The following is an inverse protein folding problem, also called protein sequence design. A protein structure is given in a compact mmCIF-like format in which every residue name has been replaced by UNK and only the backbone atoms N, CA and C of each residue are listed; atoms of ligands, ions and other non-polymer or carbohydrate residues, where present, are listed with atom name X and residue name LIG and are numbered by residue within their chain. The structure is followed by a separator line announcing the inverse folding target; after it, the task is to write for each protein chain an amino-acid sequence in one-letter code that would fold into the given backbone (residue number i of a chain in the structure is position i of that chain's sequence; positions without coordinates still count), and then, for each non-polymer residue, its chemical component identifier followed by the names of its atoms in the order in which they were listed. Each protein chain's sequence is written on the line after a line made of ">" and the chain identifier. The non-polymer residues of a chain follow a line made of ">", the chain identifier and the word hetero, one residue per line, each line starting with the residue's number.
data_IF_351225016950
#
_entry.id   IF_351225016950
#
_cell.length_a   1.000
_cell.length_b   1.000
_cell.length_c   1.000
_cell.angle_alpha   90.00
_cell.angle_beta   90.00
_cell.angle_gamma   90.00
#
_symmetry.space_group_name_H-M   'P 1'
#
loop_
_entity.id
_entity.type
_entity.pdbx_description
1 polymer ?
#
# COMPACT_ATOMS: atom_id res chain seq x y z
N UNK A 1 1.96 5.01 0.06
CA UNK A 1 2.69 5.56 -1.15
C UNK A 1 1.67 7.16 -1.71
N UNK A 2 3.00 8.25 -1.88
CA UNK A 2 2.27 9.26 -2.24
C UNK A 2 3.00 9.57 -3.90
N UNK A 3 1.89 10.80 -4.40
CA UNK A 3 2.04 11.38 -5.15
C UNK A 3 4.26 11.89 -5.92
N UNK A 4 4.56 11.79 -6.67
CA UNK A 4 6.04 12.11 -6.60
C UNK A 4 6.24 13.81 -6.52
N UNK A 5 4.92 14.92 -6.75
CA UNK A 5 5.28 15.91 -6.54
C UNK A 5 4.92 16.62 -4.63
N UNK A 6 4.44 15.62 -4.20
CA UNK A 6 4.21 15.47 -2.78
C UNK A 6 5.24 15.92 -1.83
N UNK A 7 5.36 16.62 -1.27
CA UNK A 7 6.78 17.06 -0.19
C UNK A 7 6.98 16.52 0.95
N UNK A 8 7.38 15.50 1.34
CA UNK A 8 7.72 14.72 2.48
C UNK A 8 9.05 14.85 3.13
N UNK A 9 9.67 15.63 2.75
CA UNK A 9 10.58 16.03 3.78
C UNK A 9 10.41 16.27 5.30
N UNK A 10 9.26 17.01 5.38
CA UNK A 10 8.71 17.18 7.45
C UNK A 10 8.11 15.76 7.30
N UNK A 11 7.31 14.78 7.24
CA UNK A 11 6.98 13.79 7.43
C UNK A 11 8.31 12.71 7.68
N UNK A 12 9.04 12.79 7.06
CA UNK A 12 10.16 11.89 6.89
C UNK A 12 10.93 12.10 8.32
N UNK A 13 11.01 13.43 8.59
CA UNK A 13 11.74 13.48 9.63
C UNK A 13 11.11 13.22 10.88
N UNK A 14 9.71 13.35 11.21
CA UNK A 14 8.88 12.86 11.71
C UNK A 14 8.71 11.17 12.23
N UNK A 15 9.20 10.61 10.83
CA UNK A 15 8.90 9.08 11.21
C UNK A 15 10.07 8.46 11.54
N UNK A 16 11.22 9.26 11.25
CA UNK A 16 12.70 8.86 11.59
C UNK A 16 12.78 9.19 13.25
N UNK A 17 12.02 9.84 13.50
CA UNK A 17 11.64 10.62 15.52
C UNK A 17 11.06 9.94 15.48
N UNK A 18 10.25 8.69 14.84
CA UNK A 18 9.16 7.72 15.99
C UNK A 18 8.03 8.64 16.35
N UNK A 19 7.67 9.84 15.48
CA UNK A 19 6.62 10.59 16.11
C UNK A 19 5.39 10.38 15.47
N UNK A 20 4.83 9.64 16.07
CA UNK A 20 3.44 8.82 15.72
C UNK A 20 2.05 9.63 15.76
N UNK A 21 2.12 10.66 16.80
CA UNK A 21 1.47 11.61 16.34
C UNK A 21 1.77 12.75 15.32
N UNK A 22 2.93 13.53 15.19
CA UNK A 22 3.19 14.26 14.00
C UNK A 22 2.83 13.69 13.13
N UNK A 23 2.98 12.54 12.41
CA UNK A 23 2.35 11.59 11.40
C UNK A 23 1.43 11.71 11.06
N UNK A 24 0.54 11.19 12.29
CA UNK A 24 -0.95 11.10 11.76
C UNK A 24 -1.39 11.88 11.40
N UNK A 25 -1.05 13.30 12.44
CA UNK A 25 -1.01 14.51 11.78
C UNK A 25 -0.87 15.26 10.28
N UNK A 26 -0.15 14.89 9.63
CA UNK A 26 0.67 15.23 8.59
C UNK A 26 -0.78 14.38 7.25
N UNK A 27 -0.29 12.96 7.96
CA UNK A 27 -1.58 11.71 6.88
C UNK A 27 -3.07 12.49 7.24
N UNK A 28 -3.68 13.30 8.20
CA UNK A 28 -4.98 13.80 8.27
C UNK A 28 -5.20 15.44 7.42
N UNK A 29 -4.03 15.54 6.82
CA UNK A 29 -4.20 16.49 5.80
C UNK A 29 -3.90 16.44 4.80
N UNK A 30 -3.71 14.94 4.23
CA UNK A 30 -3.31 14.34 2.82
C UNK A 30 -4.82 14.60 1.74
N UNK A 31 -4.84 14.26 0.81
CA UNK A 31 -6.07 13.41 -0.31
C UNK A 31 -5.78 12.73 0.03
N UNK A 32 -6.96 11.91 0.10
CA UNK A 32 -6.71 10.48 0.29
C UNK A 32 -7.23 9.69 -1.12
N UNK A 33 -6.54 8.81 -1.71
CA UNK A 33 -7.11 7.99 -2.68
C UNK A 33 -7.30 6.08 -2.41
N UNK A 34 -8.66 5.91 -2.18
CA UNK A 34 -8.82 4.58 -1.98
C UNK A 34 -9.48 3.88 -2.91
N UNK A 35 -9.27 2.76 -2.72
CA UNK A 35 -10.38 1.63 -3.92
C UNK A 35 -11.74 0.84 -3.33
N UNK A 36 -11.70 1.67 -2.47
CA UNK A 36 -13.43 0.85 -1.38
C UNK A 36 -13.60 2.52 -0.55
N UNK A 37 -15.01 2.62 -0.49
CA UNK A 37 -15.41 3.20 0.43
C UNK A 37 -15.20 3.03 1.84
N UNK A 38 -15.25 1.49 2.17
CA UNK A 38 -14.88 0.99 3.81
C UNK A 38 -13.30 1.51 3.67
N UNK A 39 -12.25 1.42 3.21
CA UNK A 39 -11.27 2.00 3.19
C UNK A 39 -10.38 0.87 4.00
N UNK A 40 -10.47 -0.51 3.73
CA UNK A 40 -9.91 -1.21 4.36
C UNK A 40 -8.17 -1.84 4.96
N UNK A 41 -7.55 -1.18 3.49
CA UNK A 41 -6.28 -0.89 3.40
C UNK A 41 -5.65 0.35 4.45
N UNK A 42 -6.41 1.56 5.10
CA UNK A 42 -5.82 2.11 5.45
C UNK A 42 -6.46 1.96 7.15
N UNK A 43 -7.51 1.56 7.42
CA UNK A 43 -8.06 0.92 8.83
C UNK A 43 -7.07 -0.48 9.56
N UNK A 44 -6.06 -0.90 8.60
CA UNK A 44 -5.54 -2.05 8.81
C UNK A 44 -4.03 -1.13 9.00
N UNK A 45 -3.50 -0.17 8.25
CA UNK A 45 -2.63 0.22 8.80
C UNK A 45 -2.58 1.24 9.87
N UNK A 46 -3.87 1.57 10.24
CA UNK A 46 -4.18 2.58 10.79
C UNK A 46 -4.07 1.84 12.33
N UNK A 47 -4.78 0.48 12.27
CA UNK A 47 -4.29 -0.57 13.35
C UNK A 47 -3.00 -1.00 13.67
N UNK A 48 -2.27 -1.37 12.74
CA UNK A 48 -0.89 -1.85 12.98
C UNK A 48 -0.32 -0.54 13.36
N UNK A 49 0.15 0.49 12.72
CA UNK A 49 0.97 1.63 13.01
C UNK A 49 0.48 2.71 14.09
N UNK A 50 -0.73 2.83 14.54
CA UNK A 50 -0.42 3.71 14.93
C UNK A 50 -1.87 3.14 16.37
N UNK A 51 -2.14 1.83 16.63
CA UNK A 51 -3.06 1.01 17.48
C UNK A 51 -4.45 1.68 17.99
N UNK A 52 -5.16 2.04 16.29
CA UNK A 52 -6.44 2.66 16.62
C UNK A 52 -7.06 2.01 15.12
N UNK A 53 -8.09 1.65 15.93
CA UNK A 53 -9.16 0.73 14.97
C UNK A 53 -9.87 1.64 14.13
N UNK A 54 -9.75 2.99 13.38
CA UNK A 54 -10.67 4.04 13.03
C UNK A 54 -9.97 5.18 12.84
N UNK A 55 -9.03 5.04 11.28
CA UNK A 55 -8.52 6.26 10.94
C UNK A 55 -9.27 7.50 11.15
N UNK A 56 -8.93 8.60 11.20
CA UNK A 56 -9.62 10.07 11.08
C UNK A 56 -9.77 10.80 9.67
N UNK A 57 -8.76 10.21 8.52
CA UNK A 57 -9.07 10.49 7.57
C UNK A 57 -10.42 10.59 6.79
N UNK A 58 -10.62 11.09 5.51
CA UNK A 58 -11.57 11.29 4.92
C UNK A 58 -10.92 10.89 3.30
N UNK A 59 -11.96 10.20 2.71
CA UNK A 59 -11.48 9.49 1.66
C UNK A 59 -12.24 10.83 0.60
N UNK A 60 -10.91 11.01 -0.14
CA UNK A 60 -11.15 11.75 -1.21
C UNK A 60 -11.72 11.66 -2.73
N UNK A 61 -11.30 10.41 -2.60
CA UNK A 61 -11.49 9.77 -4.23
C UNK A 61 -11.47 8.33 -3.90
N UNK A 62 -12.67 7.45 -4.45
CA UNK A 62 -12.95 6.16 -4.53
C UNK A 62 -12.86 5.59 -5.85
N UNK A 63 -11.54 4.81 -6.17
CA UNK A 63 -11.53 4.14 -7.36
C UNK A 63 -11.39 2.94 -7.22
N UNK A 64 -12.36 1.65 -8.03
CA UNK A 64 -12.54 0.67 -7.50
C UNK A 64 -11.53 -0.15 -8.25
N UNK A 65 -10.26 0.01 -9.02
CA UNK A 65 -9.44 -0.49 -9.19
C UNK A 65 -8.14 -0.01 -8.94
N UNK A 66 -7.02 -0.53 -8.11
CA UNK A 66 -6.01 0.08 -7.58
C UNK A 66 -4.79 -0.15 -8.47
N UNK A 67 -4.91 -0.31 -10.05
CA UNK A 67 -4.22 0.02 -10.85
C UNK A 67 -4.32 1.15 -11.90
N UNK A 68 -6.10 1.70 -11.73
CA UNK A 68 -6.62 3.03 -11.95
C UNK A 68 -5.82 3.80 -11.08
N UNK A 69 -6.44 3.61 -9.71
CA UNK A 69 -5.54 4.26 -8.59
C UNK A 69 -4.50 4.68 -8.73
N UNK A 70 -3.75 4.03 -8.66
CA UNK A 70 -2.00 4.03 -8.74
C UNK A 70 -1.90 5.04 -10.06
N UNK A 71 -2.55 5.32 -11.31
CA UNK A 71 -2.26 5.79 -11.73
C UNK A 71 -3.05 7.23 -11.95
N UNK A 72 -4.12 7.37 -11.43
CA UNK A 72 -5.01 8.73 -10.64
C UNK A 72 -3.62 9.48 -10.18
N UNK A 73 -3.45 8.93 -8.93
CA UNK A 73 -2.56 9.35 -7.80
C UNK A 73 -1.55 9.86 -8.67
N UNK A 74 -0.39 9.31 -9.52
CA UNK A 74 0.68 9.69 -10.50
C UNK A 74 0.59 10.56 -10.76
N UNK A 75 -0.51 11.27 -11.23
CA UNK A 75 -0.96 12.44 -12.11
C UNK A 75 -1.36 13.79 -11.09
N UNK A 76 -1.82 12.97 -10.10
CA UNK A 76 -1.92 13.99 -8.38
C UNK A 76 -2.15 13.86 -7.81
N UNK A 77 -1.76 15.14 -6.66
CA UNK A 77 -1.07 15.05 -5.17
C UNK A 77 -2.22 14.59 -4.62
N UNK A 78 -1.66 13.37 -3.96
CA UNK A 78 -2.31 12.71 -2.48
C UNK A 78 -1.06 11.82 -2.19
N UNK A 79 -2.09 10.60 -1.31
CA UNK A 79 -1.31 9.60 -0.66
C UNK A 79 -2.48 8.18 -1.01
N UNK A 80 -2.43 6.99 -1.12
CA UNK A 80 -3.09 6.13 -0.22
C UNK A 80 -2.02 5.04 0.19
N UNK A 81 -3.05 3.82 0.63
CA UNK A 81 -2.07 2.60 1.51
C UNK A 81 -2.70 0.82 0.33
N UNK A 82 -1.51 1.29 -0.40
CA UNK A 82 -2.02 0.11 -1.24
C UNK A 82 -0.76 -1.29 -1.18
N UNK A 83 -1.03 -2.43 -1.45
CA UNK A 83 0.24 -3.25 -1.56
C UNK A 83 1.27 -3.30 -2.42
N UNK A 84 2.88 -3.72 -1.57
CA UNK A 84 3.74 -3.18 -2.03
C UNK A 84 4.10 -3.49 -3.77
N UNK A 85 3.41 -4.89 -3.85
CA UNK A 85 3.63 -5.52 -5.10
C UNK A 85 2.91 -4.68 -6.48
N UNK A 86 1.74 -4.02 -5.71
CA UNK A 86 0.92 -2.81 -7.15
C UNK A 86 1.71 -1.76 -7.14
N UNK A 87 2.48 -1.62 -5.75
CA UNK A 87 2.98 -0.02 -5.94
C UNK A 87 4.38 -0.18 -6.78
N UNK A 88 5.05 -0.84 -6.36
CA UNK A 88 6.61 -1.08 -7.02
C UNK A 88 6.98 -0.75 -8.33
N UNK A 89 6.07 -1.19 -9.29
CA UNK A 89 6.37 -0.67 -10.95
C UNK A 89 6.16 1.29 -11.08
N UNK A 90 5.32 1.77 -10.02
CA UNK A 90 4.89 3.21 -10.09
C UNK A 90 6.66 3.62 -9.68
N UNK A 91 6.58 2.85 -8.39
CA UNK A 91 8.45 3.81 -7.31
C UNK A 91 9.41 3.53 -8.27
N UNK A 92 9.63 1.94 -8.75
CA UNK A 92 10.72 2.39 -10.08
C UNK A 92 10.59 3.06 -11.20
N UNK A 93 9.45 3.42 -11.93
CA UNK A 93 9.38 4.22 -12.73
C UNK A 93 9.33 5.57 -12.32
N UNK A 94 9.83 6.25 -11.08
CA UNK A 94 9.49 7.34 -10.39
C UNK A 94 8.34 7.96 -10.76
N UNK A 95 7.09 7.60 -10.79
CA UNK A 95 5.77 7.96 -10.57
C UNK A 95 5.33 7.84 -9.49
N UNK A 96 5.62 7.60 -8.38
CA UNK A 96 5.30 7.75 -6.84
C UNK A 96 6.27 7.58 -6.13
N UNK A 97 6.51 8.15 -5.04
CA UNK A 97 7.22 7.87 -4.06
C UNK A 97 6.53 6.94 -2.90
N UNK A 98 7.65 6.36 -2.01
CA UNK A 98 7.26 5.48 -1.18
C UNK A 98 7.72 6.39 0.34
N UNK A 99 5.80 6.45 1.11
CA UNK A 99 6.19 7.64 2.35
C UNK A 99 6.79 6.79 3.40
N UNK A 100 6.37 5.91 3.87
CA UNK A 100 7.04 4.89 5.09
C UNK A 100 6.84 3.47 4.69
N UNK A 101 7.99 3.16 5.29
CA UNK A 101 8.14 1.75 5.22
C UNK A 101 8.50 0.96 6.73
N UNK A 102 7.51 0.70 7.30
CA UNK A 102 7.65 0.37 9.02
C UNK A 102 7.62 -1.04 9.29
N UNK A 103 8.61 -1.23 9.93
CA UNK A 103 8.17 -2.68 10.44
C UNK A 103 6.93 -3.17 10.92
N UNK A 104 5.93 -2.24 11.12
CA UNK A 104 4.24 -2.28 11.80
C UNK A 104 3.42 -2.84 10.92
N UNK A 105 3.91 -2.34 9.35
CA UNK A 105 2.98 -2.48 8.76
C UNK A 105 2.62 -4.31 8.23
N UNK A 106 1.29 -4.32 7.93
CA UNK A 106 0.56 -5.50 7.85
C UNK A 106 0.65 -6.23 6.44
N UNK A 107 1.73 -7.53 6.77
CA UNK A 107 1.72 -8.27 5.42
C UNK A 107 0.82 -9.28 5.11
N UNK A 108 0.29 -9.83 4.27
CA UNK A 108 -0.64 -11.01 4.12
C UNK A 108 0.13 -11.94 3.24
N UNK A 109 -0.10 -13.40 3.70
CA UNK A 109 0.13 -14.83 2.87
C UNK A 109 -0.36 -14.84 1.47
N UNK A 110 -0.10 -15.53 0.24
CA UNK A 110 -0.37 -15.95 -1.06
C UNK A 110 -0.43 -17.28 -1.07
N UNK A 111 -1.95 -17.72 -1.10
CA UNK A 111 -1.51 -19.09 -1.21
C UNK A 111 -1.59 -19.98 -2.42
N UNK A 112 -1.31 -20.99 -3.04
CA UNK A 112 -1.56 -21.50 -4.46
C UNK A 112 -2.39 -22.59 -3.99
N UNK A 113 -4.01 -22.84 -4.07
CA UNK A 113 -4.49 -23.81 -3.94
C UNK A 113 -4.81 -24.72 -4.79
N UNK A 114 -4.69 -26.26 -4.71
CA UNK A 114 -5.10 -27.49 -6.05
C UNK A 114 -5.47 -28.01 -5.40
N UNK A 115 -6.08 -29.40 -5.97
CA UNK A 115 -6.62 -30.41 -5.76
C UNK A 115 -5.57 -31.34 -5.63
N UNK A 116 -6.12 -32.31 -4.17
CA UNK A 116 -5.40 -33.47 -4.05
C UNK A 116 -5.23 -34.49 -4.89
N UNK A 117 -4.17 -34.90 -5.33
CA UNK A 117 -3.90 -36.09 -6.70
C UNK A 117 -3.79 -35.10 -7.99
N UNK A 118 -3.40 -33.76 -8.36
CA UNK A 118 -3.53 -33.72 -9.38
C UNK A 118 -1.83 -34.38 -10.12
N UNK A 119 -2.43 -34.45 -11.45
CA UNK A 119 -1.06 -34.78 -12.10
C UNK A 119 -0.25 -33.78 -12.99
N UNK A 120 -1.09 -32.50 -12.67
CA UNK A 120 -0.19 -31.63 -13.19
C UNK A 120 0.94 -31.12 -11.60
N UNK A 121 1.55 -31.32 -11.27
CA UNK A 121 2.36 -31.19 -10.24
C UNK A 121 4.11 -30.56 -10.70
N UNK A 122 3.88 -30.27 -11.88
CA UNK A 122 5.30 -29.73 -12.29
C UNK A 122 4.96 -28.65 -13.22
N UNK A 123 3.15 -28.64 -13.26
CA UNK A 123 2.61 -27.07 -13.63
C UNK A 123 2.97 -26.24 -12.31
N UNK A 124 2.17 -26.73 -11.24
CA UNK A 124 2.19 -25.84 -10.13
C UNK A 124 3.55 -25.62 -9.92
N UNK A 125 4.46 -26.49 -9.99
CA UNK A 125 5.73 -26.00 -8.91
C UNK A 125 6.34 -25.08 -9.80
N UNK A 126 6.14 -25.13 -11.43
CA UNK A 126 6.44 -23.69 -11.86
C UNK A 126 5.70 -22.25 -12.09
N UNK A 127 4.60 -22.33 -11.75
CA UNK A 127 3.46 -21.57 -11.31
C UNK A 127 4.42 -20.77 -10.17
N UNK A 128 4.39 -21.63 -9.28
CA UNK A 128 4.85 -21.46 -7.92
C UNK A 128 6.48 -20.44 -7.84
N UNK A 129 7.23 -21.52 -8.72
CA UNK A 129 8.54 -20.32 -9.12
C UNK A 129 8.13 -19.05 -9.88
N UNK A 130 7.76 -18.91 -10.63
CA UNK A 130 7.35 -17.69 -11.15
C UNK A 130 6.98 -16.89 -10.37
N UNK A 131 5.73 -17.03 -9.18
CA UNK A 131 5.11 -16.13 -8.56
C UNK A 131 5.78 -15.86 -7.47
N UNK A 132 7.09 -16.70 -6.91
CA UNK A 132 7.96 -16.59 -5.69
C UNK A 132 8.91 -15.30 -6.60
N UNK A 133 9.11 -15.17 -7.56
CA UNK A 133 10.11 -14.09 -8.10
C UNK A 133 9.35 -13.05 -8.48
N UNK A 134 8.10 -12.96 -8.74
CA UNK A 134 6.82 -11.35 -8.46
C UNK A 134 6.75 -11.10 -6.98
N UNK A 135 7.00 -12.15 -6.37
CA UNK A 135 6.76 -11.05 -4.85
C UNK A 135 7.85 -10.70 -4.36
N UNK A 136 9.27 -10.82 -4.57
CA UNK A 136 10.25 -10.47 -4.33
C UNK A 136 10.69 -9.12 -4.57
#
# INVERSE_FOLDING_TARGET
>A
VASKDLELNTVKKEIENENYTAIENWLNQQKWYNYDAQIPHVKLFWLYVFDKKRPSIISNYIIPSESQLLTALSENSGVSVVWNINAKPFIEENKLQLVWNSAKMPSTEIYILSRKNDTLSSILEEVQKEISVYLE
#
